data_IF_445848079777
#
_entry.id   IF_445848079777
#
_cell.length_a   1.000
_cell.length_b   1.000
_cell.length_c   1.000
_cell.angle_alpha   90.00
_cell.angle_beta   90.00
_cell.angle_gamma   90.00
#
_symmetry.space_group_name_H-M   'P 1'
#
loop_
_entity.id
_entity.type
_entity.pdbx_description
1 polymer ?
#
# COMPACT_ATOMS: atom_id res chain seq x y z
N UNK A 1 65.38 20.43 -5.76
CA UNK A 1 66.24 20.14 -4.38
C UNK A 1 65.46 21.00 -3.29
N UNK A 2 65.19 21.26 -2.48
CA UNK A 2 64.53 19.47 -1.70
C UNK A 2 63.35 19.59 -1.43
N UNK A 3 62.91 17.53 -1.67
CA UNK A 3 63.26 16.62 -0.44
C UNK A 3 62.33 16.62 0.93
N UNK A 4 61.16 16.13 1.10
CA UNK A 4 61.16 15.35 2.27
C UNK A 4 59.92 16.06 2.76
N UNK A 5 58.62 15.10 3.39
CA UNK A 5 58.57 13.58 3.54
C UNK A 5 57.03 12.92 3.12
N UNK A 6 56.58 12.44 2.73
CA UNK A 6 55.39 11.69 2.99
C UNK A 6 55.35 10.72 4.18
N UNK A 7 54.38 11.24 4.92
CA UNK A 7 54.12 10.22 6.29
C UNK A 7 52.78 9.41 6.03
N UNK A 8 53.26 7.98 5.47
CA UNK A 8 52.10 6.70 5.84
C UNK A 8 51.24 6.39 7.11
N UNK A 9 50.16 6.58 6.94
CA UNK A 9 49.60 6.11 8.24
C UNK A 9 48.12 5.27 8.34
N UNK A 10 49.14 4.15 7.70
CA UNK A 10 48.39 2.56 7.82
C UNK A 10 47.08 2.97 8.30
N UNK A 11 46.08 2.18 8.02
CA UNK A 11 44.65 2.31 8.13
C UNK A 11 44.60 0.69 9.03
N UNK A 12 44.37 0.84 10.36
CA UNK A 12 43.59 -0.04 11.59
C UNK A 12 42.73 -0.87 11.13
N UNK A 13 42.77 -1.96 10.63
CA UNK A 13 41.60 -2.62 9.97
C UNK A 13 41.30 -3.33 11.85
N UNK A 14 39.78 -3.11 12.06
CA UNK A 14 39.51 -3.52 13.53
C UNK A 14 38.35 -4.46 13.47
N UNK A 15 39.06 -5.53 13.58
CA UNK A 15 38.80 -7.30 13.27
C UNK A 15 37.73 -7.46 14.41
N UNK A 16 36.82 -7.79 13.78
CA UNK A 16 35.96 -8.80 15.17
C UNK A 16 35.93 -9.53 15.43
N UNK A 17 36.16 -9.85 17.17
CA UNK A 17 35.69 -11.26 17.86
C UNK A 17 35.07 -10.87 19.60
N UNK A 18 33.65 -10.79 19.57
CA UNK A 18 33.77 -12.00 21.02
C UNK A 18 34.03 -11.32 22.39
N UNK A 19 32.74 -10.85 22.59
CA UNK A 19 32.30 -10.89 24.20
C UNK A 19 31.39 -11.52 24.87
N UNK A 20 31.33 -12.69 25.37
CA UNK A 20 29.61 -13.48 25.83
C UNK A 20 30.31 -13.91 27.41
N UNK A 21 29.02 -13.61 27.99
CA UNK A 21 29.08 -14.28 29.44
C UNK A 21 28.57 -13.37 30.69
N UNK A 22 27.38 -13.45 31.20
CA UNK A 22 27.55 -13.09 32.81
C UNK A 22 25.86 -13.17 33.27
N UNK A 23 25.10 -13.84 32.98
CA UNK A 23 24.17 -14.24 33.84
C UNK A 23 23.17 -13.95 35.15
N UNK A 24 22.00 -13.88 35.28
CA UNK A 24 21.71 -13.42 36.42
C UNK A 24 20.04 -14.09 36.06
N UNK A 25 19.41 -15.04 36.46
CA UNK A 25 17.88 -15.66 37.23
C UNK A 25 17.57 -14.98 38.94
N UNK A 26 16.35 -14.86 38.66
CA UNK A 26 15.78 -14.68 39.44
C UNK A 26 14.19 -14.88 39.41
N UNK A 27 13.60 -15.66 40.56
CA UNK A 27 12.75 -16.63 40.70
C UNK A 27 11.43 -15.94 40.92
N UNK A 28 9.91 -16.30 41.12
CA UNK A 28 8.52 -16.49 41.71
C UNK A 28 8.23 -15.14 42.00
N UNK A 29 6.70 -14.73 41.89
CA UNK A 29 5.54 -15.39 42.27
C UNK A 29 4.34 -14.96 42.35
N UNK A 30 3.53 -15.69 42.15
CA UNK A 30 1.66 -15.11 42.18
C UNK A 30 1.08 -15.27 43.27
N UNK A 31 0.17 -14.70 43.44
CA UNK A 31 -1.04 -15.25 44.05
C UNK A 31 -2.08 -15.40 43.45
N UNK A 32 -3.31 -16.71 43.72
CA UNK A 32 -4.59 -16.66 43.20
C UNK A 32 -5.37 -16.00 44.31
N UNK A 33 -6.42 -15.46 43.89
CA UNK A 33 -7.35 -15.55 44.95
C UNK A 33 -8.77 -15.31 43.79
N UNK A 34 -9.56 -16.60 44.27
CA UNK A 34 -10.78 -17.38 43.82
C UNK A 34 -12.06 -16.28 44.59
N UNK A 35 -12.80 -15.55 44.62
CA UNK A 35 -13.71 -15.22 44.85
C UNK A 35 -15.24 -15.80 44.29
N UNK A 36 -16.40 -16.87 45.19
CA UNK A 36 -17.37 -17.61 44.67
C UNK A 36 -18.43 -16.67 44.92
N UNK A 37 -19.71 -16.70 44.41
CA UNK A 37 -20.89 -15.73 44.97
C UNK A 37 -21.69 -16.31 43.95
N UNK A 38 -23.43 -17.54 44.20
CA UNK A 38 -24.08 -18.29 43.96
C UNK A 38 -24.92 -17.04 43.63
N UNK A 39 -25.77 -16.98 43.06
CA UNK A 39 -26.72 -18.52 42.13
C UNK A 39 -28.09 -17.69 42.39
N UNK A 40 -29.14 -18.39 41.40
CA UNK A 40 -30.40 -18.47 40.80
C UNK A 40 -31.03 -18.66 40.04
N UNK A 41 -31.88 -19.83 39.68
CA UNK A 41 -32.76 -20.02 38.78
C UNK A 41 -34.01 -19.48 38.92
N UNK A 42 -34.74 -19.45 37.68
CA UNK A 42 -36.12 -19.61 37.64
C UNK A 42 -36.42 -19.83 36.03
N UNK A 43 -36.87 -20.80 36.06
CA UNK A 43 -37.62 -21.43 34.28
C UNK A 43 -39.61 -20.68 34.96
N UNK A 44 -39.96 -19.85 34.27
CA UNK A 44 -41.19 -20.48 33.66
C UNK A 44 -42.18 -20.41 32.42
N UNK A 45 -42.50 -21.47 31.90
CA UNK A 45 -42.84 -21.82 31.03
C UNK A 45 -44.72 -21.00 30.65
N UNK A 46 -45.17 -21.23 29.33
CA UNK A 46 -46.24 -20.60 28.90
C UNK A 46 -46.49 -19.89 27.63
N UNK A 47 -46.84 -20.83 26.25
CA UNK A 47 -47.59 -21.21 25.54
C UNK A 47 -48.68 -20.60 24.92
N UNK A 48 -48.39 -20.58 23.31
CA UNK A 48 -49.79 -20.26 23.18
C UNK A 48 -50.34 -19.41 22.36
N UNK A 49 -50.43 -19.95 21.17
CA UNK A 49 -51.19 -19.09 20.23
C UNK A 49 -51.19 -19.38 18.31
N UNK A 50 -51.55 -20.17 18.04
CA UNK A 50 -50.99 -20.51 16.53
C UNK A 50 -52.06 -19.96 15.58
N UNK A 51 -51.43 -20.07 13.98
CA UNK A 51 -52.52 -19.21 13.22
C UNK A 51 -52.10 -18.34 11.97
N UNK A 52 -51.97 -19.03 10.83
CA UNK A 52 -52.25 -18.26 9.84
C UNK A 52 -51.08 -18.73 8.43
N UNK A 53 -51.64 -18.90 7.14
CA UNK A 53 -51.00 -19.63 6.33
C UNK A 53 -51.45 -18.42 5.44
N UNK A 54 -50.10 -18.73 4.41
CA UNK A 54 -49.95 -18.33 2.65
C UNK A 54 -49.42 -18.16 2.19
N UNK A 55 -49.31 -18.17 0.63
CA UNK A 55 -48.97 -17.11 -0.31
C UNK A 55 -47.37 -17.46 -1.17
N UNK A 56 -47.66 -18.39 -2.18
CA UNK A 56 -46.53 -18.23 -3.25
C UNK A 56 -46.26 -17.20 -3.89
N UNK A 57 -45.19 -16.55 -4.43
CA UNK A 57 -44.82 -16.07 -5.80
C UNK A 57 -43.74 -15.03 -5.59
N UNK A 58 -42.91 -15.12 -7.03
CA UNK A 58 -41.60 -15.10 -7.18
C UNK A 58 -40.78 -13.66 -7.97
N UNK A 59 -39.81 -14.17 -8.52
CA UNK A 59 -39.17 -13.14 -9.69
C UNK A 59 -38.42 -11.99 -8.92
N UNK A 60 -36.95 -12.68 -9.23
CA UNK A 60 -36.63 -11.81 -10.34
C UNK A 60 -35.74 -9.99 -9.44
N UNK A 61 -34.16 -10.01 -10.07
CA UNK A 61 -33.56 -8.54 -9.34
C UNK A 61 -32.23 -8.60 -9.23
N UNK A 62 -31.41 -9.11 -10.46
CA UNK A 62 -29.69 -9.49 -10.40
C UNK A 62 -29.56 -7.90 -10.20
N UNK A 63 -29.60 -7.61 -9.57
CA UNK A 63 -27.91 -6.37 -9.09
C UNK A 63 -26.73 -7.10 -9.42
N UNK A 64 -25.75 -6.75 -10.02
CA UNK A 64 -24.74 -6.91 -9.78
C UNK A 64 -23.52 -6.44 -8.78
N UNK A 65 -23.80 -6.99 -7.55
CA UNK A 65 -22.56 -5.99 -6.69
C UNK A 65 -21.24 -6.26 -7.09
N UNK A 66 -20.33 -5.64 -7.58
CA UNK A 66 -18.87 -6.08 -7.41
C UNK A 66 -18.29 -6.48 -6.15
N UNK A 67 -17.72 -7.07 -6.05
CA UNK A 67 -17.18 -8.32 -4.81
C UNK A 67 -16.36 -7.25 -3.86
N UNK A 68 -16.55 -6.99 -3.06
CA UNK A 68 -15.70 -6.29 -1.87
C UNK A 68 -15.43 -7.97 -1.12
N UNK A 69 -13.88 -7.82 -1.65
CA UNK A 69 -13.06 -9.24 -1.41
C UNK A 69 -12.82 -9.06 0.23
N UNK A 70 -13.33 -9.91 1.14
CA UNK A 70 -13.71 -10.01 2.53
C UNK A 70 -12.10 -10.29 2.90
N UNK A 71 -11.86 -9.57 4.54
CA UNK A 71 -10.44 -9.79 4.94
C UNK A 71 -10.76 -11.21 5.29
N UNK A 72 -9.34 -12.44 5.02
CA UNK A 72 -9.42 -13.83 4.85
C UNK A 72 -9.83 -13.77 6.53
N UNK A 73 -9.60 -15.12 7.49
CA UNK A 73 -9.70 -15.33 8.62
C UNK A 73 -8.35 -15.87 8.60
N UNK A 74 -7.63 -15.09 9.32
CA UNK A 74 -6.33 -14.48 9.49
C UNK A 74 -5.53 -13.28 9.78
N UNK A 75 -4.42 -13.64 10.67
CA UNK A 75 -3.73 -12.19 10.91
C UNK A 75 -2.70 -11.86 9.64
N UNK A 76 -2.44 -10.44 9.08
CA UNK A 76 -2.06 -10.40 8.12
C UNK A 76 0.01 -10.57 8.51
N UNK A 77 0.38 -10.98 7.33
CA UNK A 77 2.22 -10.70 7.92
C UNK A 77 2.65 -9.99 7.83
N UNK A 78 4.12 -9.77 8.53
CA UNK A 78 4.77 -9.00 9.18
C UNK A 78 6.13 -8.89 8.70
N UNK A 79 6.95 -8.25 8.77
CA UNK A 79 8.63 -8.46 8.42
C UNK A 79 8.99 -8.04 7.30
N UNK A 80 7.99 -7.29 6.24
CA UNK A 80 8.06 -6.56 5.44
C UNK A 80 8.25 -7.54 3.73
N UNK A 81 8.54 -7.15 2.94
CA UNK A 81 9.08 -8.12 0.89
C UNK A 81 9.28 -9.49 1.50
N UNK A 82 10.18 -9.54 2.96
CA UNK A 82 11.12 -11.02 3.12
C UNK A 82 10.51 -12.22 3.69
N UNK A 83 9.29 -11.97 3.99
CA UNK A 83 8.31 -12.57 4.08
C UNK A 83 7.35 -13.22 3.20
N UNK A 84 7.39 -12.45 2.06
CA UNK A 84 6.73 -13.07 0.91
C UNK A 84 6.55 -14.54 0.42
N UNK A 85 6.03 -15.18 -0.14
CA UNK A 85 6.20 -16.57 -0.01
C UNK A 85 4.73 -17.02 -1.55
N UNK A 86 5.18 -18.25 -2.38
CA UNK A 86 4.20 -18.17 -3.52
C UNK A 86 4.14 -17.56 -4.18
N UNK A 87 3.33 -17.62 -5.81
CA UNK A 87 3.45 -17.37 -6.97
C UNK A 87 2.85 -16.16 -6.89
N UNK A 88 2.79 -14.85 -7.75
CA UNK A 88 1.77 -13.89 -7.64
C UNK A 88 0.62 -14.74 -8.98
N UNK A 89 -0.56 -14.65 -7.64
CA UNK A 89 -1.91 -14.30 -8.49
C UNK A 89 -1.53 -13.44 -9.79
N UNK A 90 -2.35 -14.24 -10.75
CA UNK A 90 -2.97 -13.29 -11.91
C UNK A 90 -4.53 -12.89 -11.49
N UNK A 91 -4.42 -11.55 -10.91
CA UNK A 91 -5.82 -11.22 -10.52
C UNK A 91 -6.88 -10.60 -11.69
N UNK A 92 -6.38 -10.53 -12.58
CA UNK A 92 -6.20 -9.80 -13.96
C UNK A 92 -7.51 -10.97 -15.16
N UNK A 93 -7.94 -12.02 -14.47
CA UNK A 93 -8.82 -12.90 -14.73
C UNK A 93 -9.83 -12.52 -15.66
N UNK A 94 -10.33 -11.89 -15.36
CA UNK A 94 -11.99 -10.94 -16.18
C UNK A 94 -11.46 -10.04 -16.98
N UNK A 95 -11.58 -10.62 -18.48
CA UNK A 95 -11.76 -9.27 -19.53
C UNK A 95 -11.69 -8.12 -18.48
N UNK A 96 -10.70 -6.90 -19.14
CA UNK A 96 -11.16 -5.90 -18.92
C UNK A 96 -12.53 -4.79 -18.42
N UNK A 97 -13.41 -5.49 -18.77
CA UNK A 97 -14.82 -5.45 -17.79
C UNK A 97 -15.71 -4.38 -17.80
N UNK A 98 -15.96 -4.23 -18.81
CA UNK A 98 -17.47 -2.96 -18.52
C UNK A 98 -17.18 -1.51 -18.94
N UNK A 99 -15.95 -0.95 -18.22
CA UNK A 99 -15.31 0.23 -18.73
C UNK A 99 -14.04 0.67 -18.94
N UNK A 100 -13.87 0.83 -20.20
CA UNK A 100 -12.28 1.30 -20.55
C UNK A 100 -11.64 2.69 -20.02
N UNK A 101 -12.36 2.89 -18.96
CA UNK A 101 -12.58 4.50 -18.69
C UNK A 101 -10.76 5.05 -18.42
N UNK A 102 -10.36 5.66 -19.11
CA UNK A 102 -9.18 6.40 -19.04
C UNK A 102 -8.53 6.87 -17.66
N UNK A 103 -7.76 7.20 -17.34
CA UNK A 103 -6.80 7.34 -16.45
C UNK A 103 -6.77 8.59 -16.46
N UNK A 104 -7.04 9.70 -15.73
CA UNK A 104 -6.63 10.60 -16.27
C UNK A 104 -5.55 11.44 -15.22
N UNK A 105 -5.21 12.42 -15.24
CA UNK A 105 -3.68 12.89 -14.40
C UNK A 105 -4.35 13.69 -13.13
N UNK A 106 -3.51 13.29 -12.38
CA UNK A 106 -2.96 13.72 -11.00
C UNK A 106 -1.91 14.82 -11.00
N UNK A 107 -1.08 15.09 -9.83
CA UNK A 107 -0.35 16.08 -9.58
C UNK A 107 0.79 14.64 -9.43
N UNK A 108 2.03 15.29 -10.21
CA UNK A 108 3.24 14.51 -9.46
C UNK A 108 3.35 14.63 -8.14
N UNK A 109 2.82 15.74 -7.06
CA UNK A 109 3.36 16.12 -6.51
C UNK A 109 5.05 16.35 -6.03
N UNK A 110 5.50 16.69 -4.77
CA UNK A 110 6.33 17.65 -4.47
C UNK A 110 7.75 16.36 -4.16
N UNK A 111 7.43 15.39 -3.96
CA UNK A 111 8.30 13.82 -3.28
C UNK A 111 8.30 12.98 -4.24
N UNK A 112 8.12 13.30 -5.47
CA UNK A 112 9.04 12.46 -6.60
C UNK A 112 10.68 12.60 -6.68
N UNK A 113 11.76 11.61 -6.67
CA UNK A 113 12.63 11.42 -6.86
C UNK A 113 13.21 10.18 -7.78
N UNK A 114 14.42 10.60 -8.23
CA UNK A 114 14.66 9.41 -9.37
C UNK A 114 14.32 7.57 -8.70
N UNK A 115 13.46 7.16 -9.39
CA UNK A 115 12.84 5.46 -9.25
C UNK A 115 14.45 4.97 -10.05
N UNK A 116 14.28 3.06 -9.69
CA UNK A 116 14.86 2.33 -9.69
C UNK A 116 14.73 1.26 -10.45
N UNK A 117 14.91 0.41 -11.65
CA UNK A 117 14.40 -0.21 -12.25
C UNK A 117 15.03 -1.86 -11.43
N UNK A 118 13.91 -2.50 -10.80
CA UNK A 118 13.29 -3.54 -9.65
C UNK A 118 12.37 -4.03 -9.80
N UNK A 119 12.13 -5.15 -9.26
CA UNK A 119 10.77 -5.71 -8.62
C UNK A 119 10.16 -5.35 -7.47
N UNK A 120 11.72 -5.99 -6.22
CA UNK A 120 11.54 -5.50 -5.28
C UNK A 120 11.84 -3.86 -4.57
N UNK A 121 10.84 -3.19 -4.26
CA UNK A 121 11.50 -1.65 -4.16
C UNK A 121 11.19 -1.30 -2.43
N UNK A 122 11.46 -2.79 -1.64
CA UNK A 122 11.12 -2.08 -0.27
C UNK A 122 12.67 -1.24 0.08
N UNK A 123 13.72 -2.19 -0.65
CA UNK A 123 15.09 -2.05 0.26
C UNK A 123 15.18 -2.61 1.81
N UNK A 124 13.93 -3.32 1.85
CA UNK A 124 14.25 -4.19 3.29
C UNK A 124 13.35 -3.09 4.27
N UNK A 125 13.06 -1.95 3.73
CA UNK A 125 12.34 -0.96 4.65
C UNK A 125 10.70 -2.09 5.59
N UNK A 126 10.66 -1.82 6.64
CA UNK A 126 9.28 -2.33 7.03
C UNK A 126 8.13 -1.77 6.58
N UNK A 127 7.06 -3.56 6.50
CA UNK A 127 5.57 -3.05 6.43
C UNK A 127 4.87 -4.22 6.21
N UNK A 128 3.61 -3.45 6.26
CA UNK A 128 2.64 -5.19 5.58
C UNK A 128 3.22 -5.21 4.21
N UNK A 129 3.63 -6.69 4.32
CA UNK A 129 4.23 -7.17 2.73
C UNK A 129 2.90 -7.16 1.49
N UNK A 130 3.54 -6.69 0.55
CA UNK A 130 2.32 -6.01 -0.99
C UNK A 130 3.01 -6.54 -2.15
N UNK A 131 1.79 -7.10 -2.65
CA UNK A 131 2.36 -7.40 -4.48
C UNK A 131 1.58 -6.64 -4.81
N UNK A 132 2.18 -5.50 -5.23
CA UNK A 132 1.03 -4.83 -6.14
C UNK A 132 1.48 -5.04 -7.38
N UNK A 133 0.35 -5.40 -8.42
CA UNK A 133 0.35 -5.66 -9.88
C UNK A 133 -0.81 -5.20 -10.83
N UNK A 134 0.08 -4.40 -11.84
CA UNK A 134 -0.75 -3.45 -12.63
C UNK A 134 -0.59 -3.88 -14.07
N UNK A 135 -1.93 -3.28 -14.80
CA UNK A 135 -1.81 -3.60 -16.02
C UNK A 135 -1.91 -2.65 -16.82
N UNK A 136 -1.55 -2.22 -18.22
CA UNK A 136 -1.36 -1.33 -18.91
C UNK A 136 -2.49 -1.49 -20.02
N UNK A 137 -3.32 -0.97 -20.38
CA UNK A 137 -4.09 -1.18 -21.42
C UNK A 137 -4.35 0.35 -22.40
N UNK A 138 -4.40 -0.01 -23.77
CA UNK A 138 -5.05 1.57 -24.09
C UNK A 138 -6.64 1.47 -24.04
N UNK A 139 -7.24 2.37 -25.07
CA UNK A 139 -8.51 3.24 -24.86
C UNK A 139 -9.45 1.58 -25.63
N UNK A 140 -8.61 0.74 -26.32
CA UNK A 140 -9.51 -0.42 -26.79
C UNK A 140 -9.33 -1.59 -26.01
N UNK A 141 -8.98 -1.26 -24.93
CA UNK A 141 -8.52 -2.36 -23.48
C UNK A 141 -7.36 -3.15 -24.16
N UNK A 142 -6.78 -3.01 -25.21
CA UNK A 142 -5.56 -3.94 -25.78
C UNK A 142 -4.51 -3.65 -24.50
N UNK A 143 -4.01 -4.86 -24.22
CA UNK A 143 -2.85 -4.74 -23.47
C UNK A 143 -1.43 -4.18 -24.19
N UNK A 144 -0.61 -2.98 -23.52
CA UNK A 144 0.55 -2.01 -23.96
C UNK A 144 1.51 -2.95 -23.63
N UNK A 145 2.74 -4.00 -24.54
CA UNK A 145 3.84 -4.72 -24.09
C UNK A 145 4.99 -3.45 -24.09
N UNK A 146 6.19 -3.50 -23.25
CA UNK A 146 6.94 -2.20 -23.57
C UNK A 146 7.05 -0.87 -22.75
N UNK A 147 5.85 -0.65 -22.22
CA UNK A 147 5.44 0.43 -21.24
C UNK A 147 6.34 0.53 -20.16
N UNK A 148 7.05 1.29 -19.79
CA UNK A 148 7.49 1.10 -18.59
C UNK A 148 6.43 2.33 -17.47
N UNK A 149 6.48 1.24 -16.44
CA UNK A 149 5.35 2.25 -15.21
C UNK A 149 6.81 2.14 -14.04
N UNK A 150 6.63 3.57 -13.68
CA UNK A 150 7.25 4.46 -12.75
C UNK A 150 6.44 4.15 -11.36
N UNK A 151 6.46 3.59 -10.14
CA UNK A 151 5.95 4.04 -9.00
C UNK A 151 6.94 4.25 -7.67
N UNK A 152 6.04 5.52 -7.23
CA UNK A 152 6.83 5.44 -5.61
C UNK A 152 5.78 5.97 -4.75
N UNK A 153 5.74 5.93 -3.45
CA UNK A 153 5.05 5.86 -2.44
C UNK A 153 5.55 5.81 -0.95
N UNK A 154 5.08 6.52 -0.11
CA UNK A 154 5.84 6.30 1.74
C UNK A 154 5.86 4.99 2.01
N UNK A 155 7.26 5.18 2.87
CA UNK A 155 7.33 4.34 3.84
C UNK A 155 6.29 3.86 4.74
N UNK A 156 6.26 2.90 5.26
CA UNK A 156 4.81 3.25 6.46
C UNK A 156 4.93 3.90 7.39
N UNK A 157 6.20 5.07 7.93
CA UNK A 157 5.97 6.22 8.78
C UNK A 157 5.84 7.24 8.31
N UNK A 158 4.96 7.03 6.75
CA UNK A 158 4.57 8.11 5.94
C UNK A 158 5.44 9.10 5.20
N UNK A 159 7.14 9.00 5.63
CA UNK A 159 7.90 8.99 4.77
C UNK A 159 8.47 9.08 3.82
N UNK A 160 8.59 9.79 2.36
CA UNK A 160 9.57 9.48 1.11
C UNK A 160 10.82 9.38 1.18
N UNK A 161 11.28 8.45 0.71
CA UNK A 161 13.36 8.32 0.24
C UNK A 161 13.94 9.44 -0.86
N UNK A 162 14.65 9.46 -0.73
CA UNK A 162 15.38 9.88 -1.93
C UNK A 162 16.47 11.19 -1.60
N UNK A 163 17.64 11.67 -1.74
CA UNK A 163 18.43 12.27 -1.21
C UNK A 163 18.26 13.58 -2.58
N UNK A 164 17.59 13.56 -3.56
CA UNK A 164 16.77 14.19 -4.46
C UNK A 164 15.28 14.85 -4.49
N UNK A 165 14.86 13.95 -3.65
CA UNK A 165 13.03 14.38 -3.05
C UNK A 165 13.69 15.98 -2.09
N UNK A 166 12.24 16.24 -2.01
CA UNK A 166 12.34 17.72 -1.41
C UNK A 166 12.71 17.03 0.31
N UNK A 167 12.83 18.08 0.83
CA UNK A 167 13.36 18.26 2.05
C UNK A 167 12.11 17.67 3.17
N UNK A 168 11.52 18.64 3.13
CA UNK A 168 9.76 17.61 3.58
C UNK A 168 8.91 16.37 3.79
N UNK A 169 9.74 16.06 2.45
CA UNK A 169 9.69 14.48 2.18
C UNK A 169 9.54 13.75 2.94
N UNK A 170 11.08 13.34 3.03
CA UNK A 170 11.88 12.69 3.72
C UNK A 170 12.16 13.38 5.44
N UNK A 171 11.27 14.01 5.93
CA UNK A 171 11.20 15.12 7.25
C UNK A 171 12.97 15.28 7.44
N UNK A 172 13.82 15.45 6.55
CA UNK A 172 15.33 15.47 6.86
C UNK A 172 15.69 14.31 7.51
N UNK A 173 15.34 12.75 7.46
CA UNK A 173 15.64 11.73 8.06
C UNK A 173 16.66 11.34 7.38
N UNK A 174 17.74 11.09 7.93
CA UNK A 174 19.16 10.62 7.27
C UNK A 174 18.64 9.04 6.66
N UNK A 175 18.68 8.41 7.09
CA UNK A 175 18.09 6.83 6.65
C UNK A 175 17.12 7.35 5.00
N UNK A 176 15.80 8.15 5.03
CA UNK A 176 15.00 8.28 3.85
C UNK A 176 15.83 9.17 2.57
N UNK A 177 17.06 10.07 3.22
CA UNK A 177 17.92 10.64 2.33
C UNK A 177 18.54 9.76 1.38
N UNK A 178 19.35 8.98 2.40
CA UNK A 178 20.26 7.77 2.25
C UNK A 178 19.90 6.72 0.85
N UNK A 179 18.65 6.60 1.29
CA UNK A 179 17.72 5.17 0.47
C UNK A 179 17.28 5.71 -1.13
N UNK A 180 16.39 4.90 -1.29
CA UNK A 180 15.21 4.56 -2.40
C UNK A 180 14.01 3.56 -2.19
N UNK A 181 13.89 2.95 -1.11
CA UNK A 181 12.64 2.49 -1.06
C UNK A 181 11.57 2.71 -1.88
N UNK A 182 10.57 1.83 -1.61
CA UNK A 182 9.14 2.37 -2.47
C UNK A 182 9.34 2.97 -3.70
N UNK A 183 10.38 3.28 -4.13
CA UNK A 183 10.87 3.52 -5.90
C UNK A 183 10.99 2.88 -6.54
N UNK A 184 10.38 2.54 -7.68
CA UNK A 184 10.51 1.43 -9.18
C UNK A 184 9.94 1.51 -10.01
N UNK A 185 10.92 0.87 -10.83
CA UNK A 185 10.87 1.37 -12.56
C UNK A 185 10.08 -0.38 -12.80
N UNK A 186 9.53 -0.92 -13.58
CA UNK A 186 8.89 -2.14 -14.11
C UNK A 186 8.86 -2.00 -15.69
N UNK A 187 8.65 -2.62 -16.84
CA UNK A 187 8.35 -2.61 -18.29
C UNK A 187 7.29 -3.37 -18.12
N UNK A 188 6.17 -3.13 -19.07
CA UNK A 188 4.94 -4.12 -19.17
C UNK A 188 5.66 -5.57 -19.78
N UNK A 189 4.64 -6.56 -19.63
CA UNK A 189 4.92 -7.79 -20.40
C UNK A 189 4.09 -7.56 -21.86
N UNK A 190 4.30 -8.64 -21.96
CA UNK A 190 2.80 -9.29 -23.62
C UNK A 190 1.30 -9.16 -23.15
N UNK A 191 1.43 -9.00 -21.53
CA UNK A 191 0.02 -8.66 -21.21
C UNK A 191 -0.76 -7.64 -20.69
N UNK A 192 0.64 -6.56 -21.12
CA UNK A 192 0.83 -5.29 -20.52
C UNK A 192 0.92 -5.14 -18.90
N UNK A 193 0.94 -6.43 -18.46
CA UNK A 193 1.94 -6.32 -16.59
C UNK A 193 2.73 -5.75 -16.17
N UNK A 194 2.72 -5.14 -15.19
CA UNK A 194 4.16 -5.35 -14.18
C UNK A 194 3.36 -5.62 -12.71
N UNK A 195 4.63 -6.23 -12.25
CA UNK A 195 4.81 -6.39 -10.77
C UNK A 195 5.82 -5.71 -10.18
N UNK A 196 5.33 -5.56 -8.98
CA UNK A 196 6.36 -5.26 -8.09
C UNK A 196 6.13 -5.87 -6.34
N UNK A 197 7.26 -6.09 -5.84
CA UNK A 197 7.26 -6.15 -4.25
C UNK A 197 7.16 -5.34 -3.14
N UNK A 198 6.29 -4.88 -2.70
CA UNK A 198 6.49 -3.79 -2.03
C UNK A 198 6.27 -4.29 -0.08
N UNK A 199 5.54 -3.22 0.65
CA UNK A 199 4.70 -3.07 1.35
C UNK A 199 3.65 -2.09 1.07
N UNK A 200 2.82 -1.84 2.13
CA UNK A 200 1.48 -1.18 2.17
C UNK A 200 1.87 0.38 2.52
N UNK A 201 1.49 1.25 1.70
CA UNK A 201 2.05 2.85 2.18
C UNK A 201 1.74 2.97 3.61
N UNK A 202 2.33 4.14 4.19
CA UNK A 202 1.86 4.72 5.60
C UNK A 202 0.79 6.28 4.92
N UNK A 203 0.68 6.86 6.06
CA UNK A 203 -0.32 8.36 5.46
C UNK A 203 0.80 9.63 6.02
N UNK A 204 0.63 10.69 6.00
CA UNK A 204 0.83 11.82 5.93
C UNK A 204 -0.42 12.85 5.87
N UNK A 205 -0.53 13.59 6.59
CA UNK A 205 -1.91 14.73 6.92
C UNK A 205 -1.92 15.33 5.58
N UNK A 206 -3.33 15.58 5.44
CA UNK A 206 -4.11 16.02 4.27
C UNK A 206 -4.00 15.02 3.66
N UNK A 207 -4.02 14.02 3.36
CA UNK A 207 -3.83 12.91 2.49
C UNK A 207 -4.13 11.83 2.64
N UNK A 208 -5.11 10.92 1.88
CA UNK A 208 -5.20 9.20 2.06
C UNK A 208 -4.55 8.49 1.42
N UNK A 209 -3.88 7.45 1.99
CA UNK A 209 -3.36 6.54 1.58
C UNK A 209 -2.98 5.91 0.55
N UNK A 210 -1.90 6.55 -0.78
CA UNK A 210 -1.84 6.64 -2.20
C UNK A 210 -0.99 5.36 -2.75
N UNK A 211 -0.89 5.49 -3.69
CA UNK A 211 0.68 5.05 -4.31
C UNK A 211 0.89 6.19 -5.73
N UNK A 212 1.87 6.59 -6.05
CA UNK A 212 2.24 7.87 -7.18
C UNK A 212 2.59 6.54 -8.56
N UNK A 213 2.32 6.84 -9.71
CA UNK A 213 2.91 6.52 -10.56
C UNK A 213 2.47 7.19 -12.00
N UNK A 214 3.83 6.66 -12.72
CA UNK A 214 3.84 7.27 -14.25
C UNK A 214 3.88 6.44 -15.30
N UNK A 215 3.16 6.43 -16.03
CA UNK A 215 3.38 5.48 -17.69
C UNK A 215 3.96 6.33 -18.83
N UNK A 216 5.12 5.38 -19.42
CA UNK A 216 5.87 5.78 -20.46
C UNK A 216 5.70 4.97 -21.53
N UNK A 217 5.70 5.41 -22.49
CA UNK A 217 5.96 4.23 -24.03
C UNK A 217 6.60 5.05 -24.80
N UNK A 218 8.10 4.14 -24.89
CA UNK A 218 8.95 4.47 -25.88
C UNK A 218 9.58 6.31 -25.62
N UNK A 219 9.37 6.01 -24.06
CA UNK A 219 10.21 7.47 -23.53
C UNK A 219 9.47 8.09 -23.35
N UNK A 220 8.07 8.40 -23.84
CA UNK A 220 7.46 9.59 -23.93
C UNK A 220 6.31 9.54 -22.84
N UNK A 221 5.66 9.67 -21.83
CA UNK A 221 4.69 10.36 -20.39
C UNK A 221 3.51 10.25 -21.01
N UNK A 222 2.73 9.18 -20.73
CA UNK A 222 1.33 9.41 -21.11
C UNK A 222 0.29 9.52 -20.51
N UNK A 223 0.55 9.60 -18.79
CA UNK A 223 -0.20 9.93 -17.50
C UNK A 223 0.85 10.24 -16.36
N UNK A 224 0.50 10.79 -15.78
CA UNK A 224 1.44 10.48 -14.15
C UNK A 224 -0.33 10.67 -13.40
N UNK A 225 -0.29 10.12 -12.13
CA UNK A 225 -1.30 10.03 -11.51
C UNK A 225 -1.42 9.35 -9.88
N UNK A 226 -2.10 8.74 -9.82
CA UNK A 226 -2.30 8.11 -8.47
C UNK A 226 -3.62 7.13 -7.78
N UNK A 227 -3.05 6.14 -7.27
CA UNK A 227 -3.44 5.31 -6.99
C UNK A 227 -4.01 4.82 -5.57
N UNK A 228 -5.27 4.91 -5.12
CA UNK A 228 -5.87 4.69 -3.79
C UNK A 228 -6.17 3.49 -3.16
N UNK A 229 -6.06 2.92 -2.01
CA UNK A 229 -6.75 2.12 -1.12
C UNK A 229 -8.46 2.21 -0.81
N UNK A 230 -9.44 1.63 -0.60
CA UNK A 230 -10.60 0.85 -0.25
C UNK A 230 -10.20 1.58 1.14
N UNK A 231 -11.16 2.83 1.90
CA UNK A 231 -10.78 3.13 3.11
C UNK A 231 -11.07 2.34 3.94
N UNK A 232 -11.63 0.80 3.69
CA UNK A 232 -12.40 0.03 5.43
C UNK A 232 -11.22 -0.43 5.30
N UNK A 233 -10.22 -1.22 4.33
CA UNK A 233 -8.59 -2.20 3.99
C UNK A 233 -7.80 -1.02 4.75
N UNK A 234 -7.94 0.18 4.44
CA UNK A 234 -6.50 0.76 4.93
C UNK A 234 -7.08 0.66 6.62
N UNK A 235 -8.19 1.34 6.89
CA UNK A 235 -8.54 1.26 8.55
C UNK A 235 -8.51 -0.22 8.90
N UNK A 236 -8.65 -1.27 8.98
CA UNK A 236 -8.43 -2.59 9.09
C UNK A 236 -6.73 -2.70 8.98
N UNK A 237 -6.02 -2.33 8.47
CA UNK A 237 -4.71 -2.39 8.42
C UNK A 237 -4.13 -1.47 9.46
N UNK A 238 -4.63 -0.31 9.75
CA UNK A 238 -4.23 0.52 10.37
C UNK A 238 -4.35 0.15 11.97
N UNK A 239 -5.52 -0.29 12.31
CA UNK A 239 -6.22 -1.01 13.50
C UNK A 239 -5.25 -2.30 13.79
N UNK A 240 -5.11 -3.44 12.83
CA UNK A 240 -4.40 -4.39 13.03
C UNK A 240 -3.15 -4.97 13.23
N UNK A 241 -2.33 -4.28 11.95
CA UNK A 241 -0.78 -4.68 12.07
C UNK A 241 -0.38 -3.51 12.78
N UNK A 242 0.83 -4.42 13.58
CA UNK A 242 1.68 -3.16 14.32
C UNK A 242 2.03 -2.02 13.85
N UNK A 243 3.36 -2.21 13.05
CA UNK A 243 3.88 -0.75 12.58
C UNK A 243 2.81 0.42 11.96
N UNK A 244 1.61 0.17 11.57
CA UNK A 244 1.39 0.98 11.56
C UNK A 244 0.25 1.45 12.47
N UNK A 245 -0.46 0.78 13.19
CA UNK A 245 -1.04 1.09 14.63
C UNK A 245 -0.91 1.65 15.69
N UNK A 246 0.53 1.43 15.84
CA UNK A 246 1.56 2.75 16.75
C UNK A 246 1.46 3.55 16.04
N UNK A 247 1.49 4.21 15.16
CA UNK A 247 1.22 6.04 14.42
C UNK A 247 -0.05 6.52 14.68
N UNK A 248 -0.96 5.97 15.15
CA UNK A 248 -2.14 6.12 15.57
C UNK A 248 -3.43 6.29 14.18
N UNK A 249 -4.46 7.02 14.63
CA UNK A 249 -5.21 6.38 12.98
C UNK A 249 -4.52 7.99 12.19
N UNK A 250 -5.37 8.06 11.16
CA UNK A 250 -4.85 8.65 9.75
C UNK A 250 -6.18 9.71 10.25
N UNK A 251 -6.11 10.94 9.46
CA UNK A 251 -6.18 12.50 9.30
C UNK A 251 -7.37 12.51 8.11
N UNK A 252 -6.91 11.69 7.31
CA UNK A 252 -7.51 11.75 5.94
C UNK A 252 -8.19 10.05 5.21
N UNK A 253 -9.44 10.19 4.62
CA UNK A 253 -9.94 9.70 3.80
C UNK A 253 -9.86 9.64 2.62
N UNK A 254 -10.51 9.26 1.87
CA UNK A 254 -10.27 8.86 0.25
C UNK A 254 -11.95 10.23 -0.24
N UNK A 255 -12.57 10.30 0.69
CA UNK A 255 -13.73 11.48 0.68
C UNK A 255 -13.44 12.63 0.71
N UNK A 256 -12.28 12.89 1.43
CA UNK A 256 -11.78 14.87 1.98
C UNK A 256 -10.42 14.65 2.07
N UNK A 257 -9.94 13.82 0.84
CA UNK A 257 -8.68 13.92 0.30
C UNK A 257 -8.46 15.08 -0.43
N UNK A 258 -7.33 16.17 -0.43
CA UNK A 258 -6.99 17.36 -0.94
C UNK A 258 -6.55 17.18 -2.69
N UNK A 259 -6.16 15.91 -2.77
CA UNK A 259 -6.35 15.54 -4.94
C UNK A 259 -6.92 14.92 -5.72
N UNK A 260 -7.63 14.58 -4.80
CA UNK A 260 -9.17 13.61 -5.67
C UNK A 260 -9.90 14.21 -5.05
N UNK A 261 -11.16 14.02 -5.71
CA UNK A 261 -12.73 14.18 -5.49
C UNK A 261 -13.16 13.02 -4.83
N UNK A 262 -14.05 12.92 -3.95
CA UNK A 262 -14.76 12.08 -3.10
C UNK A 262 -15.30 10.81 -4.50
N UNK A 263 -16.04 12.37 -5.59
CA UNK A 263 -17.13 11.47 -6.45
C UNK A 263 -15.80 10.61 -7.31
N UNK A 264 -14.50 11.00 -7.79
CA UNK A 264 -13.78 10.56 -8.77
C UNK A 264 -12.70 9.11 -7.55
N UNK A 265 -12.94 9.37 -6.81
CA UNK A 265 -11.89 8.06 -5.62
C UNK A 265 -12.12 6.69 -5.71
N UNK A 266 -12.96 6.41 -5.94
CA UNK A 266 -13.46 4.85 -6.65
C UNK A 266 -12.62 4.47 -7.99
N UNK A 267 -12.93 5.70 -9.02
CA UNK A 267 -12.12 4.77 -10.57
C UNK A 267 -10.96 4.78 -10.30
N UNK A 268 -9.99 5.33 -9.06
CA UNK A 268 -8.62 5.17 -8.98
C UNK A 268 -8.50 3.94 -7.75
N UNK A 269 -9.11 3.97 -7.06
CA UNK A 269 -9.06 3.24 -5.95
C UNK A 269 -8.54 1.28 -6.51
N UNK A 270 -7.33 1.26 -6.21
CA UNK A 270 -6.99 -0.54 -6.10
C UNK A 270 -8.16 -1.49 -5.37
N UNK A 271 -7.97 -2.48 -6.30
CA UNK A 271 -8.64 -3.83 -5.83
C UNK A 271 -7.72 -4.67 -4.99
N UNK A 272 -8.51 -5.29 -3.88
CA UNK A 272 -7.61 -5.99 -2.42
C UNK A 272 -7.88 -6.86 -2.32
N UNK A 273 -6.69 -7.52 -2.03
CA UNK A 273 -7.08 -9.29 -1.26
C UNK A 273 -6.12 -9.55 -0.57
N UNK A 274 -6.27 -10.40 0.72
CA UNK A 274 -5.33 -11.36 1.38
C UNK A 274 -4.60 -12.93 0.71
N UNK A 275 -3.71 -12.70 0.80
CA UNK A 275 -2.72 -13.64 0.18
C UNK A 275 -2.70 -14.80 1.08
N UNK A 276 -2.44 -16.17 1.00
CA UNK A 276 -2.39 -17.51 1.59
C UNK A 276 -1.25 -16.86 2.74
N UNK A 277 -0.37 -16.63 2.65
CA UNK A 277 0.73 -16.37 3.04
C UNK A 277 0.66 -14.51 4.14
N UNK A 278 -0.59 -14.59 4.42
CA UNK A 278 -0.83 -13.53 4.71
C UNK A 278 -0.47 -12.28 4.69
N UNK A 279 0.18 -11.50 3.08
CA UNK A 279 0.52 -10.72 2.53
C UNK A 279 -0.22 -9.99 1.67
N UNK A 280 -0.38 -8.83 1.43
CA UNK A 280 -1.60 -7.88 0.56
C UNK A 280 -1.38 -8.41 -0.80
N UNK A 281 -2.09 -8.46 -1.71
CA UNK A 281 -2.13 -8.67 -2.99
C UNK A 281 -3.05 -7.22 -3.54
N UNK A 282 -2.31 -6.12 -4.27
CA UNK A 282 -3.26 -4.81 -4.81
C UNK A 282 -3.06 -4.77 -6.36
N UNK A 283 -4.04 -4.36 -6.93
CA UNK A 283 -3.98 -4.62 -8.69
C UNK A 283 -4.99 -3.66 -9.15
N UNK A 284 -4.24 -2.98 -10.42
CA UNK A 284 -6.08 -2.09 -11.22
C UNK A 284 -5.26 -2.36 -12.73
N UNK A 285 -6.13 -1.98 -13.68
CA UNK A 285 -6.09 -2.02 -14.96
C UNK A 285 -5.73 -0.53 -14.82
N UNK A 286 -5.05 -0.09 -15.89
CA UNK A 286 -4.58 1.45 -16.00
C UNK A 286 -4.90 1.92 -17.74
N UNK A 287 -5.86 2.38 -18.15
CA UNK A 287 -6.38 2.63 -19.05
C UNK A 287 -5.45 3.82 -19.72
N UNK A 288 -4.19 4.20 -20.48
CA UNK A 288 -3.82 5.10 -21.30
C UNK A 288 -4.47 5.55 -22.71
N UNK A 289 -4.22 7.00 -22.82
CA UNK A 289 -4.91 7.32 -24.22
C UNK A 289 -3.80 6.56 -24.98
N UNK A 290 -4.67 6.37 -26.50
CA UNK A 290 -3.78 5.73 -27.67
C UNK A 290 -2.64 6.75 -28.63
N UNK A 291 -2.72 8.44 -28.23
CA UNK A 291 -2.02 9.05 -28.70
C UNK A 291 -1.80 10.12 -27.65
N UNK A 292 -0.52 10.93 -27.70
CA UNK A 292 -0.25 12.05 -27.28
C UNK A 292 -0.36 12.82 -27.92
N UNK A 293 -1.23 13.10 -28.81
CA UNK A 293 -1.86 14.03 -29.58
C UNK A 293 -3.57 14.43 -29.10
N UNK A 294 -3.84 13.13 -28.60
CA UNK A 294 -4.97 13.10 -27.71
C UNK A 294 -4.81 13.98 -26.24
N UNK A 295 -5.96 14.87 -26.24
CA UNK A 295 -5.95 15.82 -24.43
C UNK A 295 -5.91 14.61 -23.61
N UNK A 296 -4.77 15.26 -22.57
CA UNK A 296 -4.56 14.39 -21.33
C UNK A 296 -5.72 14.82 -20.26
N UNK A 297 -6.59 14.00 -19.93
CA UNK A 297 -7.87 14.18 -19.51
C UNK A 297 -7.27 14.80 -17.84
N UNK A 298 -7.62 15.88 -16.66
CA UNK A 298 -7.35 15.29 -15.62
C UNK A 298 -8.54 14.78 -14.49
N UNK A 299 -8.08 14.27 -13.69
CA UNK A 299 -9.05 13.65 -12.48
C UNK A 299 -9.26 15.06 -11.54
N UNK A 300 -10.85 14.79 -11.48
CA UNK A 300 -11.33 16.07 -10.57
C UNK A 300 -11.18 16.17 -9.00
N UNK A 301 -10.56 17.28 -8.65
CA UNK A 301 -9.99 17.38 -7.57
C UNK A 301 -9.08 18.44 -7.19
N UNK A 302 -8.72 18.58 -6.22
CA UNK A 302 -7.71 19.54 -5.90
C UNK A 302 -6.08 19.86 -6.30
N UNK A 303 -5.56 20.82 -6.18
CA UNK A 303 -4.63 21.02 -7.10
C UNK A 303 -2.93 20.07 -6.15
N UNK A 304 -3.52 19.57 -5.00
CA UNK A 304 -2.31 19.19 -4.35
C UNK A 304 -1.90 20.56 -3.14
N UNK A 305 -2.35 20.65 -1.98
CA UNK A 305 -1.60 21.69 -1.49
C UNK A 305 -0.18 21.48 -1.30
N UNK A 306 0.85 22.05 -0.38
CA UNK A 306 2.10 21.83 0.20
C UNK A 306 1.50 20.81 1.15
N UNK A 307 1.56 19.32 1.25
CA UNK A 307 1.17 18.07 1.95
C UNK A 307 2.03 18.47 3.34
N UNK A 308 1.15 18.28 4.90
CA UNK A 308 1.61 18.49 5.93
C UNK A 308 2.87 17.55 5.95
N UNK A 309 3.80 17.60 7.15
CA UNK A 309 4.69 16.93 7.35
C UNK A 309 4.30 15.79 7.78
N UNK A 310 4.76 14.56 8.20
CA UNK A 310 4.58 12.99 8.72
C UNK A 310 3.66 13.36 9.94
N UNK A 311 2.70 12.72 10.42
CA UNK A 311 2.51 13.07 12.20
C UNK A 311 3.61 12.66 12.66
N UNK A 312 3.77 13.87 14.08
CA UNK A 312 4.94 13.58 15.05
C UNK A 312 4.98 11.94 15.16
N UNK A 313 6.33 11.16 15.41
CA UNK A 313 6.01 10.04 15.41
C UNK A 313 6.03 10.13 17.64
N UNK A 314 5.36 8.88 17.92
CA UNK A 314 5.09 9.37 19.40
C UNK A 314 6.78 8.97 19.96
#
# INVERSE_FOLDING_TARGET
MPRHSKKDRSQETITRRSVLRGIGTALCAAPLAAFIGCGGTNENTGSGGAGGSGGSGGSGGSGGSGGTGGAGNGEWATGGTASMSGDYADPFTDDPGATCALVCAMTLGPCYAKTIVRKDISEESPGLPMRLALRVVDETCKPIEGAEVDVWHTAASGLYSGDDSVEMCTGNDAEALAARWFRGVQTTDANGRVDFDSCFPGWYSSRTIHIHFTVRVGGDEYVTSQLFFPDELSDDIIATQPIYKDRGERDTTNENDTVISADAAADYTLQAKKMSDGALLAWKTLVIRSSLADTLCQAPGGMGGPGGGPPPMP
#
